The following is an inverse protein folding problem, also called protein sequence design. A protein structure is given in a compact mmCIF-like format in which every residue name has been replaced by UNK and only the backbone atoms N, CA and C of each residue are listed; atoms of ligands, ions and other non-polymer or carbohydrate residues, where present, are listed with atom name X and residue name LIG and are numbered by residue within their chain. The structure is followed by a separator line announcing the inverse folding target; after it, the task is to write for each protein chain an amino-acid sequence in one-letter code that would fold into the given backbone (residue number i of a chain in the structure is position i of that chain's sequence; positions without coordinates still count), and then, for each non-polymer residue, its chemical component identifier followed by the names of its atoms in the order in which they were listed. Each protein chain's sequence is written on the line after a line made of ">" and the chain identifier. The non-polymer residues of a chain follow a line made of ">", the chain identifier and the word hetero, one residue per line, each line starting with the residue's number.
data_IF_431858061162
#
_entry.id   IF_431858061162
#
_cell.length_a   1.000
_cell.length_b   1.000
_cell.length_c   1.000
_cell.angle_alpha   90.00
_cell.angle_beta   90.00
_cell.angle_gamma   90.00
#
_symmetry.space_group_name_H-M   'P 1'
#
loop_
_entity.id
_entity.type
_entity.pdbx_description
1 polymer ?
#
# COMPACT_ATOMS: atom_id res chain seq x y z
N UNK A 1 -1.66 -19.84 -10.86
CA UNK A 1 -0.46 -19.62 -10.56
C UNK A 1 0.30 -18.26 -11.31
N UNK A 2 0.57 -17.21 -10.51
CA UNK A 2 1.26 -16.36 -10.89
C UNK A 2 1.11 -14.90 -10.72
N UNK A 3 0.53 -13.55 -11.23
CA UNK A 3 0.20 -12.54 -11.37
C UNK A 3 0.38 -11.89 -9.94
N UNK A 4 -0.68 -12.17 -9.08
CA UNK A 4 -0.83 -11.14 -7.57
C UNK A 4 0.81 -11.19 -7.15
N UNK A 5 1.63 -12.25 -7.23
CA UNK A 5 2.86 -12.44 -6.47
C UNK A 5 3.74 -11.35 -7.26
N UNK A 6 4.23 -11.15 -8.27
CA UNK A 6 4.75 -10.59 -9.41
C UNK A 6 4.89 -8.83 -9.24
N UNK A 7 3.68 -8.42 -9.08
CA UNK A 7 3.14 -6.97 -8.50
C UNK A 7 3.61 -6.41 -7.17
N UNK A 8 3.67 -7.40 -6.24
CA UNK A 8 3.52 -7.13 -5.01
C UNK A 8 5.22 -7.17 -4.91
N UNK A 9 5.61 -8.18 -5.05
CA UNK A 9 7.32 -8.31 -5.15
C UNK A 9 7.92 -7.10 -5.96
N UNK A 10 7.41 -6.84 -7.32
CA UNK A 10 7.60 -5.38 -7.70
C UNK A 10 7.27 -3.96 -6.90
N UNK A 11 6.59 -3.84 -6.09
CA UNK A 11 6.53 -2.68 -5.60
C UNK A 11 7.33 -2.87 -4.14
N UNK A 12 7.58 -3.78 -3.47
CA UNK A 12 7.98 -4.15 -2.20
C UNK A 12 9.58 -4.11 -2.46
N UNK A 13 10.20 -4.63 -3.61
CA UNK A 13 11.77 -4.64 -3.99
C UNK A 13 11.66 -2.88 -3.85
N UNK A 14 10.82 -2.04 -4.99
CA UNK A 14 10.86 -0.46 -5.43
C UNK A 14 10.92 -0.05 -4.31
N UNK A 15 10.09 0.39 -2.86
CA UNK A 15 10.18 0.92 -2.10
C UNK A 15 11.35 0.30 -0.75
N UNK A 16 11.58 -1.03 -0.88
CA UNK A 16 13.13 -0.91 -0.23
C UNK A 16 14.21 -0.09 -1.11
N UNK A 17 14.29 -0.36 -2.13
CA UNK A 17 15.51 -0.09 -3.00
C UNK A 17 15.38 2.21 -2.88
N UNK A 18 14.03 2.27 -2.47
CA UNK A 18 14.13 3.92 -2.35
C UNK A 18 13.99 4.28 -0.85
N UNK A 19 13.69 3.46 -0.21
CA UNK A 19 14.03 3.94 1.33
C UNK A 19 14.38 3.09 2.11
N UNK A 20 15.30 2.15 1.75
CA UNK A 20 15.96 1.18 3.25
C UNK A 20 15.07 0.39 3.52
N UNK A 21 13.91 0.06 3.29
CA UNK A 21 12.84 -0.23 4.54
C UNK A 21 12.23 -1.66 3.25
N UNK A 22 11.62 -3.00 4.18
CA UNK A 22 11.17 -3.69 3.42
C UNK A 22 9.28 -3.42 4.04
N UNK A 23 8.47 -3.41 3.17
CA UNK A 23 7.45 -3.01 3.36
C UNK A 23 6.61 -4.62 3.81
N UNK A 24 6.01 -4.54 5.09
CA UNK A 24 5.06 -5.35 5.78
C UNK A 24 3.72 -5.91 4.58
N UNK A 25 3.73 -6.38 4.00
CA UNK A 25 2.32 -7.10 3.10
C UNK A 25 1.30 -7.96 4.23
N UNK A 26 0.16 -7.29 4.01
CA UNK A 26 -0.91 -8.00 4.96
C UNK A 26 -2.28 -8.12 3.79
N UNK A 27 -3.28 -9.14 3.99
CA UNK A 27 -4.31 -9.30 3.52
C UNK A 27 -5.18 -8.99 3.70
N UNK A 28 -5.37 -8.12 3.39
CA UNK A 28 -6.73 -7.28 3.31
C UNK A 28 -7.99 -8.39 4.08
N UNK A 29 -8.12 -9.26 3.75
CA UNK A 29 -9.24 -10.29 4.57
C UNK A 29 -9.00 -10.78 6.11
N UNK A 30 -7.47 -10.16 6.39
CA UNK A 30 -6.90 -11.34 7.42
C UNK A 30 -7.08 -9.92 8.56
N UNK A 31 -7.44 -8.62 7.88
CA UNK A 31 -7.15 -7.36 8.71
C UNK A 31 -8.13 -7.08 9.60
N UNK A 32 -8.13 -6.98 11.28
CA UNK A 32 -9.04 -7.01 12.29
C UNK A 32 -9.90 -5.46 11.53
N UNK A 33 -10.72 -5.21 11.34
CA UNK A 33 -11.85 -4.11 11.56
C UNK A 33 -11.62 -3.36 12.16
N UNK A 34 -11.05 -3.10 13.57
CA UNK A 34 -11.08 -2.49 14.61
C UNK A 34 -9.57 -1.34 14.64
N UNK A 35 -8.58 -2.23 14.04
CA UNK A 35 -7.28 -1.74 13.96
C UNK A 35 -7.21 -0.85 13.19
N UNK A 36 -6.81 1.06 14.05
CA UNK A 36 -7.08 1.82 13.13
C UNK A 36 -6.18 2.48 12.03
N UNK A 37 -5.13 1.48 12.56
CA UNK A 37 -4.06 1.84 11.38
C UNK A 37 -4.74 0.58 9.81
N UNK A 38 -5.42 0.33 9.90
CA UNK A 38 -6.14 -0.27 8.60
C UNK A 38 -7.47 0.53 8.84
N UNK A 39 -7.84 1.18 8.87
CA UNK A 39 -9.29 1.58 9.02
C UNK A 39 -9.54 2.59 7.70
N UNK A 40 -8.76 3.29 7.42
CA UNK A 40 -8.84 4.26 5.42
C UNK A 40 -8.56 3.35 4.66
N UNK A 41 -7.69 1.70 5.12
CA UNK A 41 -7.75 1.12 3.70
C UNK A 41 -9.05 0.20 3.88
N UNK A 42 -9.37 -0.18 4.87
CA UNK A 42 -10.96 -0.61 4.77
C UNK A 42 -12.09 0.02 4.49
N UNK A 43 -11.90 1.22 4.46
CA UNK A 43 -12.52 2.00 4.50
C UNK A 43 -13.13 2.04 2.57
N UNK A 44 -11.66 2.62 2.38
CA UNK A 44 -11.83 2.39 0.81
C UNK A 44 -12.14 1.08 0.31
N UNK A 45 -11.61 -0.08 0.64
CA UNK A 45 -11.97 -1.16 0.15
C UNK A 45 -13.64 -1.66 0.27
N UNK A 46 -13.63 -1.30 1.35
CA UNK A 46 -15.58 -1.36 1.29
C UNK A 46 -16.17 -0.77 0.19
N UNK A 47 -15.79 0.44 -0.16
CA UNK A 47 -15.83 1.33 -1.15
C UNK A 47 -16.01 1.17 -2.36
N UNK A 48 -15.16 0.61 -3.10
CA UNK A 48 -14.33 0.11 -3.89
C UNK A 48 -13.97 -1.36 -4.41
N UNK A 49 -14.06 -2.12 -3.53
CA UNK A 49 -13.74 -3.53 -3.87
C UNK A 49 -12.06 -3.80 -3.77
N UNK A 50 -11.84 -4.70 -4.73
CA UNK A 50 -10.94 -5.45 -5.25
C UNK A 50 -10.41 -4.51 -6.20
N UNK A 51 -10.88 -3.43 -6.69
CA UNK A 51 -10.05 -2.43 -7.68
C UNK A 51 -9.04 -1.68 -7.15
N UNK A 52 -8.91 -1.35 -5.93
CA UNK A 52 -8.16 -0.28 -5.26
C UNK A 52 -6.99 -1.23 -4.83
N UNK A 53 -6.72 -2.67 -4.85
CA UNK A 53 -5.52 -3.14 -4.61
C UNK A 53 -5.00 -3.03 -5.66
N UNK A 54 -3.62 -3.20 -5.99
CA UNK A 54 -2.70 -3.31 -3.91
C UNK A 54 -2.82 -1.87 -3.42
N UNK A 55 -2.97 -1.98 -2.07
CA UNK A 55 -2.70 -0.80 -1.89
C UNK A 55 -1.66 -0.41 -0.57
N UNK A 56 -0.64 0.70 -0.72
CA UNK A 56 0.31 1.02 0.38
C UNK A 56 -0.48 1.81 1.34
N UNK A 57 0.15 2.03 2.20
CA UNK A 57 -0.05 2.55 3.82
C UNK A 57 0.87 3.23 4.52
N UNK A 58 0.79 4.38 4.99
CA UNK A 58 2.21 4.99 6.00
C UNK A 58 1.36 5.69 6.66
N UNK A 59 2.04 5.14 7.77
CA UNK A 59 1.18 5.83 9.44
C UNK A 59 -0.49 5.66 9.77
N UNK A 60 -1.08 4.90 8.26
CA UNK A 60 -2.25 4.43 8.85
C UNK A 60 -3.09 4.89 7.47
N UNK A 61 -2.40 6.18 6.88
CA UNK A 61 -3.35 6.66 5.56
C UNK A 61 -3.03 6.03 4.63
N UNK A 62 -3.89 5.76 3.58
CA UNK A 62 -3.94 5.19 2.15
C UNK A 62 -2.89 6.35 1.40
N UNK A 63 -1.60 6.26 1.28
CA UNK A 63 -0.54 6.84 0.14
C UNK A 63 -0.69 6.28 -1.28
N UNK A 64 -1.11 5.23 -1.58
CA UNK A 64 -1.44 4.77 -3.08
C UNK A 64 -2.06 4.10 -3.23
N UNK A 65 -3.05 3.43 -4.33
CA UNK A 65 -4.08 2.19 -4.38
C UNK A 65 -3.91 1.91 -5.67
N UNK A 66 -4.46 0.77 -6.20
CA UNK A 66 -4.70 0.30 -7.52
C UNK A 66 -3.15 0.21 -8.54
N UNK A 67 -3.16 -0.56 -9.43
CA UNK A 67 -1.87 -0.90 -10.34
C UNK A 67 -1.36 0.49 -10.88
N UNK A 68 -1.21 1.39 -9.86
CA UNK A 68 -0.34 2.14 -10.01
C UNK A 68 1.21 1.53 -10.23
N UNK A 69 1.90 2.41 -11.15
CA UNK A 69 3.48 1.78 -11.89
C UNK A 69 4.34 2.60 -10.68
N UNK A 70 4.80 1.57 -10.32
CA UNK A 70 5.67 1.20 -8.97
C UNK A 70 6.27 2.88 -8.91
N UNK A 71 7.33 3.23 -9.93
CA UNK A 71 7.30 4.91 -9.74
C UNK A 71 6.73 5.98 -9.25
N UNK A 72 5.23 5.61 -9.45
CA UNK A 72 4.05 6.74 -8.88
C UNK A 72 4.17 6.46 -7.58
N UNK A 73 4.23 5.46 -6.97
CA UNK A 73 4.14 5.14 -5.89
C UNK A 73 5.39 5.45 -4.76
N UNK A 74 6.58 5.03 -5.62
CA UNK A 74 7.80 5.89 -4.93
C UNK A 74 7.36 7.33 -4.32
N UNK A 75 7.09 8.11 -5.63
CA UNK A 75 6.49 9.40 -5.41
C UNK A 75 5.73 9.81 -3.69
N UNK A 76 4.07 9.12 -4.43
CA UNK A 76 3.39 9.37 -3.02
C UNK A 76 3.87 8.98 -1.97
N UNK A 77 4.62 7.98 -1.27
CA UNK A 77 5.17 7.94 -0.59
C UNK A 77 6.42 8.76 -0.23
N UNK A 78 7.18 9.07 -1.32
CA UNK A 78 7.78 10.32 -0.72
C UNK A 78 7.19 11.39 -0.26
N UNK A 79 6.71 12.02 -0.84
CA UNK A 79 5.54 12.97 -0.83
C UNK A 79 4.23 13.17 0.63
N UNK A 80 3.90 12.10 1.15
CA UNK A 80 3.42 11.58 2.11
C UNK A 80 4.80 11.70 3.11
N UNK A 81 5.63 11.10 3.33
CA UNK A 81 6.45 11.09 4.60
C UNK A 81 7.64 12.72 4.40
N UNK A 82 7.38 13.56 3.33
CA UNK A 82 7.80 14.67 3.67
C UNK A 82 6.40 15.36 4.64
N UNK A 83 5.82 15.23 4.32
CA UNK A 83 4.21 16.36 4.99
C UNK A 83 3.85 15.84 6.46
N UNK A 84 4.83 14.58 6.95
CA UNK A 84 4.96 14.23 8.12
C UNK A 84 5.83 15.02 9.37
N UNK A 85 6.53 15.94 8.78
CA UNK A 85 8.05 16.72 9.57
C UNK A 85 7.52 17.86 9.54
#
# INVERSE_FOLDING_TARGET
>A
MGQSSSTIDAISKQLNKAFGTTPTIVDIEGIDGSEENYREAIDLFNARGLRVLPMVTLGGKVVSHSTEVPDKITKSVETAMANEQ
#
